data_IF_894893191587
#
_entry.id   IF_894893191587
#
_cell.length_a   1.000
_cell.length_b   1.000
_cell.length_c   1.000
_cell.angle_alpha   90.00
_cell.angle_beta   90.00
_cell.angle_gamma   90.00
#
_symmetry.space_group_name_H-M   'P 1'
#
loop_
_entity.id
_entity.type
_entity.pdbx_description
1 polymer ?
#
# COMPACT_ATOMS: atom_id res chain seq x y z
N UNK A 1 24.36 4.02 5.65
CA UNK A 1 24.91 2.67 5.06
C UNK A 1 23.59 2.71 4.16
N UNK A 2 23.18 2.55 2.39
CA UNK A 2 22.34 2.18 2.06
C UNK A 2 22.15 0.33 2.02
N UNK A 3 20.59 0.38 2.67
CA UNK A 3 20.12 -1.46 2.63
C UNK A 3 19.98 -1.53 1.19
N UNK A 4 20.79 -2.72 0.84
CA UNK A 4 20.46 -2.91 -0.79
C UNK A 4 19.21 -3.55 -1.71
N UNK A 5 18.12 -3.66 -1.00
CA UNK A 5 16.69 -3.69 -1.43
C UNK A 5 15.58 -3.10 -0.50
N UNK A 6 14.74 -2.68 -0.42
CA UNK A 6 14.00 -2.23 -0.06
C UNK A 6 12.55 -2.85 -0.69
N UNK A 7 11.58 -2.94 0.08
CA UNK A 7 9.98 -3.57 -0.69
C UNK A 7 8.55 -2.67 -0.01
N UNK A 8 8.05 -1.85 -0.97
CA UNK A 8 7.02 -0.96 -0.44
C UNK A 8 6.29 -1.45 -1.12
N UNK A 9 5.16 -2.15 -0.05
CA UNK A 9 3.90 -2.62 -0.25
C UNK A 9 2.61 -2.06 -0.02
N UNK A 10 1.63 -2.27 -1.55
CA UNK A 10 0.44 -0.85 -1.30
C UNK A 10 -0.76 -1.76 -1.68
N UNK A 11 -1.21 -2.03 -0.36
CA UNK A 11 -2.70 -2.79 -0.44
C UNK A 11 -3.75 -2.08 -1.10
N UNK A 12 -4.81 -2.80 -1.31
CA UNK A 12 -6.38 -1.98 -1.56
C UNK A 12 -6.84 -1.85 -0.42
N UNK A 13 -7.71 -0.96 0.15
CA UNK A 13 -8.06 -0.88 1.12
C UNK A 13 -9.17 -1.55 1.93
N UNK A 14 -9.87 -2.91 1.17
CA UNK A 14 -10.34 -3.78 1.35
C UNK A 14 -9.98 -5.03 2.07
N UNK A 15 -10.72 -5.09 3.21
CA UNK A 15 -10.11 -6.30 4.69
C UNK A 15 -10.01 -7.59 3.80
N UNK A 16 -9.76 -8.30 2.61
CA UNK A 16 -9.46 -9.73 2.23
C UNK A 16 -8.53 -9.05 1.36
N UNK A 17 -7.90 -7.79 0.57
CA UNK A 17 -6.95 -7.83 0.08
C UNK A 17 -5.57 -7.44 1.15
N UNK A 18 -6.14 -6.31 2.01
CA UNK A 18 -5.40 -6.09 2.73
C UNK A 18 -4.57 -7.28 3.83
N UNK A 19 -5.43 -7.71 4.50
CA UNK A 19 -5.21 -9.20 5.35
C UNK A 19 -4.24 -10.11 4.27
N UNK A 20 -4.56 -10.08 3.23
CA UNK A 20 -3.56 -11.29 2.48
C UNK A 20 -2.08 -10.40 1.52
N UNK A 21 -2.10 -9.10 1.30
CA UNK A 21 -0.63 -8.42 1.46
C UNK A 21 -0.27 -8.34 2.99
N UNK A 22 -0.35 -8.42 4.06
CA UNK A 22 0.03 -8.20 5.60
C UNK A 22 0.61 -9.59 5.76
N UNK A 23 -0.22 -10.46 5.68
CA UNK A 23 0.94 -11.92 5.02
C UNK A 23 1.99 -11.85 4.61
N UNK A 24 1.58 -11.37 3.51
CA UNK A 24 3.01 -11.53 2.92
C UNK A 24 4.09 -10.98 2.51
N UNK A 25 3.53 -9.60 3.39
CA UNK A 25 4.49 -9.12 4.07
C UNK A 25 5.47 -8.97 4.87
N UNK A 26 4.51 -9.73 5.89
CA UNK A 26 5.68 -10.14 7.37
C UNK A 26 6.21 -11.82 7.11
N UNK A 27 5.38 -12.56 5.59
CA UNK A 27 5.86 -13.29 5.26
C UNK A 27 8.17 -12.92 4.38
N UNK A 28 8.06 -12.12 3.83
CA UNK A 28 8.80 -11.12 3.13
C UNK A 28 10.20 -11.09 4.30
N UNK A 29 9.24 -10.26 5.36
CA UNK A 29 10.14 -9.67 6.50
C UNK A 29 10.81 -10.36 7.30
N UNK A 30 10.36 -11.95 7.70
CA UNK A 30 11.01 -13.17 8.18
C UNK A 30 12.16 -13.47 7.66
N UNK A 31 12.52 -12.64 6.24
CA UNK A 31 13.43 -13.15 5.22
C UNK A 31 14.54 -11.94 5.56
N UNK A 32 14.19 -10.88 6.72
CA UNK A 32 14.88 -9.74 6.79
C UNK A 32 15.46 -9.18 5.47
N UNK A 33 14.26 -8.71 5.05
CA UNK A 33 14.00 -7.99 3.90
C UNK A 33 13.03 -6.72 4.62
N UNK A 34 13.51 -5.04 4.54
CA UNK A 34 12.92 -4.32 5.23
C UNK A 34 11.79 -4.19 4.44
N UNK A 35 10.71 -4.15 4.77
CA UNK A 35 9.35 -3.76 4.01
C UNK A 35 8.48 -2.59 4.82
N UNK A 36 7.85 -1.86 3.62
CA UNK A 36 7.48 -0.86 3.78
C UNK A 36 5.87 -1.13 3.97
N UNK A 37 4.83 -0.74 4.44
CA UNK A 37 3.60 -1.41 4.29
C UNK A 37 2.23 0.09 4.05
N UNK A 38 2.31 0.58 3.15
CA UNK A 38 1.57 1.74 3.15
C UNK A 38 -0.05 1.93 2.46
N UNK A 39 -0.52 2.07 3.55
CA UNK A 39 -1.83 2.28 3.64
C UNK A 39 -2.44 3.22 4.65
N UNK A 40 -3.61 3.48 4.18
CA UNK A 40 -4.00 4.72 5.39
C UNK A 40 -4.20 4.28 6.80
N UNK A 41 -4.01 5.37 8.09
CA UNK A 41 -4.12 4.90 9.51
C UNK A 41 -4.87 3.84 9.57
N UNK A 42 -6.38 3.85 9.23
CA UNK A 42 -7.70 3.45 9.58
C UNK A 42 -7.20 1.96 9.13
N UNK A 43 -6.66 1.93 7.84
CA UNK A 43 -6.48 0.77 7.27
C UNK A 43 -5.50 -0.43 7.73
N UNK A 44 -4.51 0.20 8.33
CA UNK A 44 -3.26 -0.28 9.33
C UNK A 44 -2.90 -0.62 10.34
N UNK A 45 -4.23 0.26 10.85
CA UNK A 45 -4.48 -0.39 12.30
C UNK A 45 -5.45 -1.73 12.34
N UNK A 46 -6.26 -1.81 12.24
CA UNK A 46 -6.89 -3.08 11.04
C UNK A 46 -6.07 -3.78 10.64
N UNK A 47 -5.45 -3.83 9.87
CA UNK A 47 -4.68 -4.74 9.59
C UNK A 47 -3.31 -5.10 10.70
N UNK A 48 -3.01 -4.44 11.70
CA UNK A 48 -2.29 -4.60 13.20
C UNK A 48 -3.01 -5.19 13.86
N UNK A 49 -4.50 -5.25 13.91
CA UNK A 49 -5.26 -5.69 15.08
C UNK A 49 -5.59 -7.20 14.22
N UNK A 50 -4.97 -7.64 13.32
CA UNK A 50 -5.26 -9.23 12.43
C UNK A 50 -3.84 -9.83 13.16
N UNK A 51 -2.50 -9.24 12.98
CA UNK A 51 -1.32 -9.82 13.12
C UNK A 51 -1.33 -10.69 14.29
N UNK A 52 -1.53 -12.44 14.04
CA UNK A 52 -1.56 -13.67 14.59
C UNK A 52 -0.67 -14.72 14.81
N UNK A 53 -0.31 -15.14 15.22
CA UNK A 53 0.60 -16.40 14.43
C UNK A 53 1.75 -15.72 14.34
N UNK A 54 2.37 -15.08 14.47
CA UNK A 54 3.29 -14.28 13.69
C UNK A 54 4.66 -14.68 15.04
N UNK A 55 5.69 -14.33 14.65
CA UNK A 55 6.86 -14.07 15.75
C UNK A 55 7.22 -12.53 15.37
N UNK A 56 7.37 -11.60 16.42
CA UNK A 56 7.64 -10.53 17.00
C UNK A 56 9.03 -9.89 15.83
N UNK A 57 9.87 -9.99 15.72
CA UNK A 57 10.91 -9.89 14.85
C UNK A 57 10.43 -9.91 13.47
N UNK A 58 9.83 -10.49 12.95
CA UNK A 58 8.84 -10.34 11.80
C UNK A 58 8.13 -9.10 11.66
N UNK A 59 7.70 -8.81 12.45
CA UNK A 59 6.25 -7.78 12.94
C UNK A 59 7.00 -6.30 13.47
N UNK A 60 8.56 -6.82 13.94
CA UNK A 60 9.39 -5.27 13.96
C UNK A 60 9.85 -4.59 12.94
N UNK A 61 9.75 -5.84 11.69
CA UNK A 61 10.54 -5.47 10.18
C UNK A 61 9.27 -4.63 9.52
N UNK A 62 8.18 -5.27 9.59
CA UNK A 62 7.14 -4.62 8.75
C UNK A 62 7.23 -2.88 9.17
N UNK A 63 7.12 -1.81 8.67
CA UNK A 63 7.31 -0.25 8.99
C UNK A 63 5.83 0.13 7.92
N UNK A 64 4.85 0.35 8.96
CA UNK A 64 3.82 0.80 8.18
C UNK A 64 3.93 2.39 8.27
N UNK A 65 3.19 2.44 7.00
CA UNK A 65 3.25 4.18 7.07
C UNK A 65 1.22 4.47 6.64
N UNK A 66 1.07 5.45 7.51
CA UNK A 66 0.16 6.20 8.06
C UNK A 66 0.10 7.38 6.66
N UNK A 67 -0.85 6.55 5.34
CA UNK A 67 -0.96 7.55 4.72
C UNK A 67 -2.55 8.44 4.84
N UNK A 68 -2.67 9.44 4.36
CA UNK A 68 -3.76 10.27 4.20
C UNK A 68 -4.38 9.88 3.57
N UNK A 69 -6.08 9.75 3.70
CA UNK A 69 -7.01 10.01 2.49
C UNK A 69 -7.94 10.52 3.71
N UNK A 70 -8.91 11.29 1.93
CA UNK A 70 -10.25 11.88 2.52
C UNK A 70 -11.30 11.13 3.28
N UNK A 71 -11.71 11.92 4.52
CA UNK A 71 -12.90 10.62 4.86
C UNK A 71 -14.03 10.50 3.77
N UNK A 72 -14.51 9.23 3.65
CA UNK A 72 -15.15 8.75 2.64
C UNK A 72 -16.90 8.17 3.41
N UNK A 73 -18.02 8.21 2.54
CA UNK A 73 -19.29 7.22 3.56
C UNK A 73 -18.95 5.48 3.12
N UNK A 74 -18.86 5.09 4.04
CA UNK A 74 -19.57 3.49 3.74
C UNK A 74 -20.70 3.06 4.04
N UNK A 75 -21.71 3.04 2.93
CA UNK A 75 -22.71 2.58 2.93
C UNK A 75 -23.14 1.03 2.82
N UNK A 76 -24.23 0.47 3.57
CA UNK A 76 -23.91 -1.04 3.68
C UNK A 76 -24.03 -1.49 2.24
N UNK A 77 -24.14 -2.59 2.09
CA UNK A 77 -24.35 -3.40 0.97
C UNK A 77 -26.15 -3.62 0.62
N UNK A 78 -26.27 -2.92 -0.34
CA UNK A 78 -27.92 -3.25 -0.95
C UNK A 78 -28.53 -4.70 -1.29
N UNK A 79 -28.78 -5.49 -0.66
CA UNK A 79 -29.19 -7.05 -1.63
C UNK A 79 -30.02 -7.09 -2.32
N UNK A 80 -31.26 -5.80 -2.39
CA UNK A 80 -32.71 -5.99 -3.10
C UNK A 80 -31.89 -5.08 -4.44
N UNK A 81 -30.96 -4.50 -4.56
CA UNK A 81 -30.35 -3.62 -5.78
C UNK A 81 -30.87 -3.87 -7.22
N UNK A 82 -31.13 -3.56 -7.90
CA UNK A 82 -31.30 -4.22 -9.28
C UNK A 82 -30.41 -4.56 -10.37
N UNK A 83 -29.16 -4.02 -9.75
CA UNK A 83 -27.91 -4.27 -10.27
C UNK A 83 -27.44 -4.80 -9.28
N UNK A 84 -26.23 -6.15 -9.85
CA UNK A 84 -25.44 -6.69 -8.70
C UNK A 84 -24.14 -6.15 -8.40
N UNK A 85 -23.79 -4.70 -8.41
CA UNK A 85 -23.00 -4.85 -8.49
C UNK A 85 -22.25 -4.01 -6.86
N UNK A 86 -21.02 -3.99 -6.44
CA UNK A 86 -20.60 -3.92 -5.28
C UNK A 86 -20.69 -2.36 -5.19
N UNK A 87 -21.60 -1.36 -5.47
CA UNK A 87 -21.83 -0.30 -5.30
C UNK A 87 -21.15 0.79 -3.85
N UNK A 88 -21.51 -0.05 -2.92
CA UNK A 88 -21.48 0.15 -1.56
C UNK A 88 -19.73 0.45 -1.53
N UNK A 89 -19.04 0.24 -2.39
CA UNK A 89 -17.42 0.32 -2.20
C UNK A 89 -16.93 1.23 -3.20
N UNK A 90 -17.78 1.89 -3.94
CA UNK A 90 -17.33 3.24 -4.73
C UNK A 90 -16.85 4.18 -3.97
N UNK A 91 -16.89 4.90 -2.69
CA UNK A 91 -16.68 5.81 -2.23
C UNK A 91 -15.20 5.57 -1.95
N UNK A 92 -14.32 4.13 -1.38
CA UNK A 92 -13.60 3.62 -1.21
C UNK A 92 -12.25 3.56 -2.18
N UNK A 93 -12.94 3.39 -3.50
CA UNK A 93 -12.56 3.29 -4.75
C UNK A 93 -11.86 4.81 -4.95
N UNK A 94 -12.58 5.89 -5.26
CA UNK A 94 -12.77 7.37 -4.74
C UNK A 94 -11.67 7.84 -3.84
N UNK A 95 -11.62 7.63 -2.82
CA UNK A 95 -11.04 8.05 -1.63
C UNK A 95 -9.10 7.15 -1.80
N UNK A 96 -9.30 6.12 -2.20
CA UNK A 96 -8.05 5.75 -2.62
C UNK A 96 -7.13 6.55 -3.93
N UNK A 97 -7.36 7.08 -4.50
CA UNK A 97 -7.38 7.77 -5.66
C UNK A 97 -6.40 9.19 -5.13
N UNK A 98 -6.78 9.27 -3.99
CA UNK A 98 -6.25 10.47 -2.96
C UNK A 98 -4.54 10.28 -2.18
N UNK A 99 -4.54 8.42 -2.48
CA UNK A 99 -3.14 7.83 -2.13
C UNK A 99 -1.73 8.08 -3.13
N UNK A 100 -2.27 8.76 -4.56
CA UNK A 100 -1.21 8.83 -5.60
C UNK A 100 -0.09 9.92 -5.23
N UNK A 101 -0.69 10.98 -4.50
CA UNK A 101 0.33 12.04 -3.87
C UNK A 101 1.08 11.30 -2.79
N UNK A 102 0.68 10.99 -1.61
CA UNK A 102 1.54 10.89 -0.15
C UNK A 102 2.69 9.29 -0.72
N UNK A 103 1.70 8.71 -1.27
CA UNK A 103 2.36 7.04 -2.59
C UNK A 103 4.24 8.03 -2.92
N UNK A 104 3.55 8.73 -3.80
CA UNK A 104 4.90 8.96 -4.09
C UNK A 104 5.63 10.00 -3.60
N UNK A 105 5.85 10.66 -2.62
CA UNK A 105 6.38 11.01 -1.87
C UNK A 105 7.01 9.91 -1.10
N UNK A 106 6.64 8.77 0.15
CA UNK A 106 7.30 8.00 0.53
C UNK A 106 8.22 7.69 -0.77
N UNK A 107 7.44 7.15 -1.97
CA UNK A 107 8.68 6.63 -2.98
C UNK A 107 9.57 6.95 -3.07
N UNK A 108 9.82 8.50 -3.06
CA UNK A 108 10.96 9.02 -3.07
C UNK A 108 11.86 9.18 -1.95
N UNK A 109 11.35 9.35 -1.14
CA UNK A 109 11.93 8.92 0.28
C UNK A 109 12.59 7.53 0.41
N UNK A 110 11.69 6.79 -0.01
CA UNK A 110 12.31 5.37 0.30
C UNK A 110 13.72 4.78 -1.28
N UNK A 111 12.97 5.62 -2.31
CA UNK A 111 14.38 5.80 -3.54
C UNK A 111 15.54 6.43 -3.24
N UNK A 112 15.25 7.44 -2.40
CA UNK A 112 16.93 8.02 -1.35
C UNK A 112 17.42 6.90 -0.78
N UNK A 113 16.84 6.17 -0.10
CA UNK A 113 17.37 5.13 1.04
C UNK A 113 17.83 3.53 0.58
N UNK A 114 17.11 3.43 -0.33
CA UNK A 114 17.88 1.98 -0.94
C UNK A 114 18.24 1.88 -2.23
N UNK A 115 19.33 1.39 -2.62
CA UNK A 115 19.37 0.80 -3.91
C UNK A 115 18.82 0.09 -4.85
N UNK A 116 17.84 -0.24 -4.44
CA UNK A 116 16.71 -0.82 -5.47
C UNK A 116 15.58 -0.98 -4.58
N UNK A 117 14.52 -0.43 -4.68
CA UNK A 117 13.19 -0.43 -4.42
C UNK A 117 11.96 -0.59 -5.17
N UNK A 118 11.66 -2.38 -4.86
CA UNK A 118 10.49 -3.12 -5.08
C UNK A 118 9.20 -3.18 -4.60
N UNK A 119 8.48 -2.20 -5.89
CA UNK A 119 6.89 -2.15 -5.30
C UNK A 119 5.94 -3.62 -5.75
N UNK A 120 5.52 -3.81 -4.77
CA UNK A 120 4.52 -4.82 -5.03
C UNK A 120 2.92 -4.33 -4.67
N UNK A 121 2.25 -4.24 -5.52
CA UNK A 121 0.86 -3.68 -5.04
C UNK A 121 -0.45 -4.62 -5.36
N UNK A 122 -1.48 -4.40 -5.46
CA UNK A 122 -2.62 -4.78 -5.18
C UNK A 122 -3.22 -4.23 -6.76
N UNK A 123 -3.39 -4.99 -7.60
CA UNK A 123 -4.05 -4.75 -8.88
C UNK A 123 -4.68 -3.71 -9.04
N UNK A 124 -5.88 -3.42 -8.20
CA UNK A 124 -6.53 -2.41 -7.82
C UNK A 124 -6.04 -0.75 -7.81
N UNK A 125 -4.72 -1.07 -6.96
CA UNK A 125 -3.59 0.43 -7.11
C UNK A 125 -2.42 0.17 -7.72
N UNK A 126 -3.10 -0.28 -9.45
CA UNK A 126 -1.88 -0.38 -10.41
C UNK A 126 -0.90 0.94 -10.62
N UNK A 127 -1.66 1.97 -10.28
CA UNK A 127 -1.30 3.63 -9.98
C UNK A 127 0.10 3.31 -9.48
N UNK A 128 0.61 2.71 -8.36
CA UNK A 128 1.77 2.27 -7.70
C UNK A 128 2.83 2.18 -8.48
N UNK A 129 2.60 1.02 -8.99
CA UNK A 129 3.27 0.64 -10.43
C UNK A 129 4.15 1.81 -11.56
N UNK A 130 3.47 2.63 -11.78
CA UNK A 130 3.53 3.82 -12.63
C UNK A 130 4.78 4.43 -11.92
N UNK A 131 4.63 4.41 -10.56
CA UNK A 131 5.81 6.03 -9.91
C UNK A 131 7.07 6.17 -11.01
N UNK A 132 7.76 4.90 -11.09
CA UNK A 132 8.78 4.52 -11.85
C UNK A 132 9.19 5.27 -12.96
N UNK A 133 7.78 5.61 -14.18
CA UNK A 133 7.86 5.73 -15.29
C UNK A 133 8.15 7.08 -15.39
N UNK A 134 7.42 8.14 -14.56
CA UNK A 134 7.53 9.74 -14.54
C UNK A 134 8.82 10.12 -14.52
N UNK A 135 9.28 9.57 -13.52
CA UNK A 135 11.02 10.62 -13.00
C UNK A 135 11.76 10.22 -14.29
N UNK A 136 11.69 8.89 -15.20
CA UNK A 136 12.40 8.58 -16.41
C UNK A 136 12.36 9.38 -17.39
N UNK A 137 10.89 10.11 -17.63
CA UNK A 137 10.26 10.70 -18.46
C UNK A 137 10.66 12.40 -18.34
N UNK A 138 11.32 12.25 -16.83
CA UNK A 138 10.87 14.45 -16.89
C UNK A 138 12.85 14.32 -16.94
N UNK A 139 13.75 13.42 -16.88
CA UNK A 139 15.14 13.42 -16.57
C UNK A 139 15.43 13.76 -18.32
N UNK A 140 14.98 13.31 -19.41
CA UNK A 140 15.18 13.47 -20.95
C UNK A 140 15.15 15.18 -21.49
N UNK A 141 14.74 15.94 -21.16
CA UNK A 141 14.68 17.16 -21.48
C UNK A 141 15.33 18.47 -20.90
N UNK A 142 16.92 17.97 -20.79
CA UNK A 142 18.03 19.16 -20.34
C UNK A 142 19.19 18.43 -21.29
N UNK A 143 19.55 18.74 -22.29
CA UNK A 143 20.88 18.67 -22.73
C UNK A 143 20.44 19.32 -24.44
#
# INVERSE_FOLDING_TARGET
>A
MAHPVGILVVPFPAHGHLNQLLHFSLHLSSHNLPVHFAASATHNRQARDRIQGWNSTSVDKVHFHDLQIPPFSTPPPDPDAVIKFPAHLQPMFEASDHLRSPLLDLFRLLSGTYERLVVVHDPLMSFAGKVRRREKSNHSNIL
#
